data_IF_641610055556
#
_entry.id   IF_641610055556
#
_cell.length_a   1.000
_cell.length_b   1.000
_cell.length_c   1.000
_cell.angle_alpha   90.00
_cell.angle_beta   90.00
_cell.angle_gamma   90.00
#
_symmetry.space_group_name_H-M   'P 1'
#
loop_
_entity.id
_entity.type
_entity.pdbx_description
1 polymer ?
#
# COMPACT_ATOMS: atom_id res chain seq x y z
N UNK A 1 -18.31 14.19 17.97
CA UNK A 1 -17.93 14.68 16.61
C UNK A 1 -18.63 14.08 15.88
N UNK A 2 -18.95 14.35 14.21
CA UNK A 2 -20.54 14.24 13.54
C UNK A 2 -19.57 13.20 12.15
N UNK A 3 -20.74 12.88 11.58
CA UNK A 3 -20.56 11.70 10.71
C UNK A 3 -19.59 12.23 9.29
N UNK A 4 -19.63 13.55 9.45
CA UNK A 4 -18.89 13.96 8.48
C UNK A 4 -17.36 14.04 8.61
N UNK A 5 -17.29 12.96 9.72
CA UNK A 5 -15.60 12.74 9.93
C UNK A 5 -15.05 11.53 9.27
N UNK A 6 -16.36 10.28 8.85
CA UNK A 6 -16.07 9.44 8.86
C UNK A 6 -15.89 9.37 6.68
N UNK A 7 -16.65 10.11 7.04
CA UNK A 7 -16.68 10.34 5.16
C UNK A 7 -15.58 11.08 4.63
N UNK A 8 -14.63 12.15 5.88
CA UNK A 8 -13.48 12.64 4.90
C UNK A 8 -12.46 11.79 5.48
N UNK A 9 -12.57 10.84 5.86
CA UNK A 9 -11.37 9.81 6.09
C UNK A 9 -11.75 8.52 5.06
N UNK A 10 -13.01 8.40 5.04
CA UNK A 10 -13.16 7.54 3.27
C UNK A 10 -12.47 8.62 2.37
N UNK A 11 -12.77 9.58 2.10
CA UNK A 11 -12.45 10.22 0.86
C UNK A 11 -10.98 10.25 0.83
N UNK A 12 -10.36 10.66 2.39
CA UNK A 12 -8.94 10.32 2.32
C UNK A 12 -8.14 9.07 1.43
N UNK A 13 -8.85 7.87 2.20
CA UNK A 13 -8.58 6.75 1.54
C UNK A 13 -8.79 6.24 0.19
N UNK A 14 -10.12 7.04 -0.72
CA UNK A 14 -9.93 7.04 -1.56
C UNK A 14 -9.38 7.86 -2.84
N UNK A 15 -8.58 8.85 -2.34
CA UNK A 15 -7.44 9.73 -3.11
C UNK A 15 -6.36 9.04 -2.99
N UNK A 16 -6.29 8.34 -1.64
CA UNK A 16 -4.74 7.27 -1.76
C UNK A 16 -4.96 6.15 -2.75
N UNK A 17 -6.06 5.93 -2.97
CA UNK A 17 -6.39 4.43 -3.31
C UNK A 17 -6.40 4.65 -5.00
N UNK A 18 -7.08 5.99 -5.49
CA UNK A 18 -6.84 6.68 -6.56
C UNK A 18 -5.43 6.95 -7.24
N UNK A 19 -4.42 7.61 -6.12
CA UNK A 19 -3.07 7.75 -6.22
C UNK A 19 -2.27 6.08 -6.77
N UNK A 20 -2.66 4.91 -6.22
CA UNK A 20 -2.77 3.72 -6.36
C UNK A 20 -2.79 3.03 -8.23
N UNK A 21 -3.76 3.45 -8.13
CA UNK A 21 -4.33 3.27 -9.49
C UNK A 21 -4.00 3.96 -10.89
N UNK A 22 -3.34 5.12 -10.41
CA UNK A 22 -2.52 6.22 -11.11
C UNK A 22 -1.75 5.67 -11.63
N UNK A 23 -0.75 5.35 -12.49
CA UNK A 23 0.43 4.66 -13.14
C UNK A 23 1.64 6.08 -13.48
N UNK A 24 0.63 6.44 -13.63
CA UNK A 24 1.50 7.87 -14.58
C UNK A 24 2.42 8.34 -13.84
N UNK A 25 3.30 9.01 -14.36
CA UNK A 25 4.31 9.83 -13.74
C UNK A 25 5.64 10.29 -14.26
N UNK A 26 6.54 11.49 -13.52
CA UNK A 26 7.67 11.75 -14.48
C UNK A 26 8.60 10.88 -15.10
N UNK A 27 8.54 9.41 -14.51
CA UNK A 27 9.59 8.45 -14.58
C UNK A 27 10.63 8.36 -13.74
N UNK A 28 11.31 7.45 -13.47
CA UNK A 28 12.29 7.12 -12.86
C UNK A 28 13.99 6.48 -13.28
N UNK A 29 14.77 6.60 -12.56
CA UNK A 29 16.46 5.45 -13.42
C UNK A 29 16.68 4.80 -12.28
N UNK A 30 17.18 3.55 -12.96
CA UNK A 30 17.73 2.57 -12.19
C UNK A 30 19.29 2.46 -12.49
N UNK A 31 19.84 1.99 -11.97
CA UNK A 31 21.60 1.15 -12.74
C UNK A 31 21.91 0.15 -11.94
N UNK A 32 21.96 -1.02 -12.88
CA UNK A 32 22.95 -2.09 -12.16
C UNK A 32 24.25 -2.13 -12.33
N UNK A 33 25.37 -2.48 -11.98
CA UNK A 33 26.37 -2.78 -11.91
C UNK A 33 26.32 -4.29 -12.05
N UNK A 34 26.90 -5.30 -13.27
CA UNK A 34 26.98 -6.47 -13.50
C UNK A 34 28.60 -7.00 -12.84
N UNK A 35 28.37 -8.67 -12.75
CA UNK A 35 30.02 -8.82 -11.87
C UNK A 35 30.67 -8.40 -12.85
N UNK A 36 30.49 -8.21 -14.35
CA UNK A 36 32.28 -8.12 -15.13
C UNK A 36 32.52 -6.38 -14.58
N UNK A 37 32.00 -5.54 -13.90
CA UNK A 37 32.07 -4.16 -13.53
C UNK A 37 31.64 -3.44 -14.28
N UNK A 38 30.67 -3.73 -15.27
CA UNK A 38 29.85 -2.90 -16.32
C UNK A 38 28.91 -2.67 -15.47
N UNK A 39 28.40 -0.73 -15.73
CA UNK A 39 27.01 -0.10 -14.83
C UNK A 39 26.32 0.16 -15.99
N UNK A 40 25.13 -0.59 -16.09
CA UNK A 40 24.22 -0.13 -17.22
C UNK A 40 22.98 0.87 -16.36
N UNK A 41 22.14 1.66 -17.18
CA UNK A 41 21.32 3.01 -16.92
C UNK A 41 20.37 2.27 -17.51
N UNK A 42 18.93 2.06 -16.84
CA UNK A 42 17.78 1.95 -16.97
C UNK A 42 16.99 3.21 -16.59
N UNK A 43 15.97 3.84 -17.68
CA UNK A 43 15.23 4.67 -17.55
C UNK A 43 13.60 4.24 -18.08
N UNK A 44 12.87 4.50 -17.05
CA UNK A 44 11.58 4.44 -17.31
C UNK A 44 11.49 6.15 -17.76
N UNK A 45 10.08 6.55 -18.29
CA UNK A 45 9.83 7.41 -18.51
C UNK A 45 7.87 7.45 -18.25
N UNK A 46 7.51 8.51 -18.00
CA UNK A 46 5.77 8.25 -18.32
C UNK A 46 4.45 7.75 -17.16
N UNK A 47 6.10 7.04 -16.23
CA UNK A 47 5.23 6.07 -14.92
C UNK A 47 6.15 6.80 -13.91
N UNK A 48 4.95 6.29 -12.69
CA UNK A 48 5.57 6.18 -11.28
C UNK A 48 6.90 5.65 -10.86
N UNK A 49 7.78 5.93 -10.34
CA UNK A 49 8.75 4.92 -9.84
C UNK A 49 8.03 3.77 -8.93
N UNK A 50 8.55 2.71 -8.29
CA UNK A 50 8.81 1.93 -7.52
C UNK A 50 8.47 2.37 -6.26
N UNK A 51 9.25 3.44 -5.92
CA UNK A 51 9.48 3.73 -4.66
C UNK A 51 7.70 5.10 -4.29
N UNK A 52 7.80 6.02 -5.21
CA UNK A 52 6.60 6.68 -5.29
C UNK A 52 5.32 5.48 -5.20
N UNK A 53 5.17 4.32 -5.87
CA UNK A 53 4.11 3.48 -5.31
C UNK A 53 4.13 2.87 -4.44
N UNK A 54 5.39 2.86 -3.49
CA UNK A 54 5.33 2.08 -2.24
C UNK A 54 5.10 2.83 -1.09
N UNK A 55 5.53 3.85 -0.84
CA UNK A 55 4.91 5.27 -0.36
C UNK A 55 3.06 5.90 -0.37
N UNK A 56 2.75 5.25 -1.54
CA UNK A 56 1.25 5.63 -2.01
C UNK A 56 1.04 4.57 -0.96
N UNK A 57 1.34 3.54 -1.28
CA UNK A 57 1.03 1.93 -0.81
C UNK A 57 0.95 1.61 0.91
N UNK A 58 2.48 2.44 1.11
CA UNK A 58 2.27 2.88 2.78
C UNK A 58 1.58 3.35 3.33
N UNK A 59 0.79 4.59 2.44
CA UNK A 59 -0.02 5.89 3.12
C UNK A 59 -1.23 5.12 3.27
N UNK A 60 -1.87 4.20 2.21
CA UNK A 60 -2.84 3.30 2.46
C UNK A 60 -2.70 2.96 3.38
N UNK A 61 -1.91 1.97 3.59
CA UNK A 61 -1.84 1.05 4.96
C UNK A 61 -2.33 2.10 6.51
N UNK A 62 -0.98 3.19 6.36
CA UNK A 62 -1.78 4.27 7.45
C UNK A 62 -3.02 4.82 8.16
N UNK A 63 -3.46 4.83 6.63
CA UNK A 63 -4.82 5.55 7.05
C UNK A 63 -5.56 4.54 7.39
N UNK A 64 -5.82 3.35 6.70
CA UNK A 64 -7.09 2.38 6.70
C UNK A 64 -6.48 1.47 8.53
N UNK A 65 -5.25 1.65 8.67
CA UNK A 65 -4.72 1.28 10.12
C UNK A 65 -5.42 2.55 11.35
N UNK A 66 -5.19 3.82 10.71
CA UNK A 66 -5.81 5.14 11.35
C UNK A 66 -7.44 5.03 11.75
N UNK A 67 -8.10 4.59 10.74
CA UNK A 67 -9.00 3.77 11.12
C UNK A 67 -9.83 3.70 12.00
N UNK A 68 -8.93 2.93 12.66
CA UNK A 68 -9.41 2.46 14.17
C UNK A 68 -9.36 3.32 15.10
N UNK A 69 -8.39 3.80 15.34
CA UNK A 69 -8.57 5.17 16.49
C UNK A 69 -9.52 6.30 16.16
N UNK A 70 -10.14 6.19 15.17
CA UNK A 70 -10.92 7.15 14.80
C UNK A 70 -12.18 6.58 15.40
N UNK A 71 -12.83 5.19 14.90
CA UNK A 71 -13.70 4.63 15.16
C UNK A 71 -14.29 4.18 16.61
N UNK A 72 -12.72 4.22 17.15
CA UNK A 72 -12.56 4.44 18.95
C UNK A 72 -12.82 5.68 19.91
N UNK A 73 -13.39 6.92 19.03
CA UNK A 73 -13.68 7.79 19.39
C UNK A 73 -14.86 7.92 19.32
N UNK A 74 -15.33 7.79 17.95
CA UNK A 74 -16.56 7.74 17.42
C UNK A 74 -18.10 6.72 18.69
N UNK A 75 -17.47 5.19 18.77
CA UNK A 75 -18.06 4.51 19.37
C UNK A 75 -17.66 5.53 21.06
N UNK A 76 -16.54 6.07 21.86
CA UNK A 76 -16.68 6.61 22.94
C UNK A 76 -17.89 7.41 23.47
N UNK A 77 -17.67 8.70 21.96
CA UNK A 77 -19.01 9.95 21.83
C UNK A 77 -19.91 8.99 22.35
N UNK A 78 -20.37 8.50 21.31
CA UNK A 78 -21.83 7.88 21.65
C UNK A 78 -22.26 6.53 22.45
N UNK A 79 -21.35 6.84 23.74
CA UNK A 79 -21.68 6.08 25.09
C UNK A 79 -20.98 4.41 24.84
N UNK A 80 -20.96 3.50 23.36
CA UNK A 80 -20.16 2.54 23.41
C UNK A 80 -18.54 2.33 23.92
N UNK A 81 -18.53 1.00 23.99
CA UNK A 81 -17.32 0.65 24.51
C UNK A 81 -16.05 0.27 23.64
N UNK A 82 -15.33 1.43 23.46
CA UNK A 82 -14.53 1.40 22.51
C UNK A 82 -13.52 -0.05 22.32
N UNK A 83 -13.69 -0.78 23.24
CA UNK A 83 -13.12 -2.43 23.29
C UNK A 83 -13.95 -3.22 22.09
N UNK A 84 -15.27 -2.90 21.59
CA UNK A 84 -15.27 -3.83 20.55
C UNK A 84 -14.56 -3.32 19.41
N UNK A 85 -14.32 -2.21 18.98
CA UNK A 85 -12.97 -1.74 18.10
C UNK A 85 -11.86 -2.90 18.12
N UNK A 86 -11.56 -3.08 18.89
CA UNK A 86 -10.32 -3.45 19.29
C UNK A 86 -10.76 -5.25 18.62
N UNK A 87 -12.12 -5.95 19.34
CA UNK A 87 -12.28 -7.11 18.89
C UNK A 87 -12.57 -7.65 17.59
N UNK A 88 -13.13 -6.27 16.91
CA UNK A 88 -13.07 -6.65 15.48
C UNK A 88 -11.79 -7.12 14.92
N UNK A 89 -10.47 -6.11 15.03
CA UNK A 89 -8.69 -5.57 14.84
C UNK A 89 -8.78 -7.58 15.16
N UNK A 90 -8.75 -7.98 16.18
CA UNK A 90 -8.59 -9.20 17.00
C UNK A 90 -9.20 -10.87 16.75
N UNK A 91 -10.37 -10.45 15.60
CA UNK A 91 -11.36 -10.98 14.62
C UNK A 91 -10.61 -11.11 12.93
N UNK A 92 -9.90 -9.73 12.59
CA UNK A 92 -9.80 -9.69 11.56
C UNK A 92 -8.33 -10.13 11.23
N UNK A 93 -7.54 -11.27 10.41
CA UNK A 93 -6.14 -11.03 9.92
C UNK A 93 -6.15 -10.47 9.24
N UNK A 94 -6.43 -9.43 8.38
CA UNK A 94 -6.48 -8.16 7.53
C UNK A 94 -5.68 -7.03 8.14
N UNK A 95 -6.89 -6.97 9.07
CA UNK A 95 -6.88 -5.57 10.08
C UNK A 95 -5.63 -6.21 10.88
N UNK A 96 -5.21 -6.97 11.03
CA UNK A 96 -3.98 -7.43 12.14
C UNK A 96 -2.70 -7.22 11.22
N UNK A 97 -2.76 -7.72 9.87
CA UNK A 97 -1.53 -7.58 8.72
C UNK A 97 -1.40 -5.98 8.78
N UNK A 98 -2.67 -5.09 8.70
CA UNK A 98 -2.62 -3.58 8.35
C UNK A 98 -2.39 -3.27 9.81
N UNK A 99 -2.29 -3.16 10.70
CA UNK A 99 -1.35 -2.94 11.89
C UNK A 99 -0.13 -2.98 11.85
N UNK A 100 0.41 -4.35 11.82
CA UNK A 100 1.98 -4.42 11.38
C UNK A 100 2.74 -3.94 10.73
N UNK A 101 1.97 -3.79 9.34
CA UNK A 101 2.69 -2.51 8.72
C UNK A 101 2.82 -1.57 8.42
N UNK A 102 1.36 -0.84 8.86
CA UNK A 102 1.24 0.44 8.94
C UNK A 102 2.13 0.98 11.01
N UNK A 103 2.20 0.00 11.65
CA UNK A 103 2.95 0.16 12.73
C UNK A 103 4.19 0.53 12.63
N UNK A 104 5.02 -0.55 11.56
CA UNK A 104 6.48 -0.74 11.22
C UNK A 104 6.60 0.95 10.31
N UNK A 105 5.81 1.40 9.28
CA UNK A 105 6.17 2.36 8.30
C UNK A 105 6.22 3.41 9.48
N UNK A 106 5.10 3.63 10.66
CA UNK A 106 5.47 4.68 11.50
C UNK A 106 6.52 4.77 12.38
N UNK A 107 7.41 4.04 13.21
CA UNK A 107 8.07 3.20 13.79
C UNK A 107 9.58 2.98 12.86
N UNK A 108 9.68 2.76 12.03
CA UNK A 108 10.96 1.68 11.53
C UNK A 108 10.84 0.06 11.70
N UNK A 109 11.22 -0.29 12.98
CA UNK A 109 10.85 -1.52 13.44
C UNK A 109 9.78 -2.05 14.55
N UNK A 110 9.19 -3.37 14.17
CA UNK A 110 8.35 -3.27 14.88
C UNK A 110 8.74 -4.84 16.03
N UNK A 111 8.50 -3.87 17.25
CA UNK A 111 8.42 -4.74 18.49
C UNK A 111 7.23 -6.05 19.06
N UNK A 112 6.31 -5.34 18.66
CA UNK A 112 5.24 -6.22 18.68
C UNK A 112 4.21 -6.24 17.67
N UNK A 113 3.81 -7.80 17.39
CA UNK A 113 2.99 -7.92 16.14
C UNK A 113 1.60 -8.16 16.82
N UNK A 114 0.19 -7.74 16.22
CA UNK A 114 -0.90 -8.11 16.35
C UNK A 114 -0.93 -9.63 15.39
N UNK A 115 -0.42 -9.34 14.39
CA UNK A 115 -0.80 -10.63 13.61
C UNK A 115 -0.24 -11.85 13.72
N UNK A 116 0.75 -12.10 15.00
CA UNK A 116 2.15 -12.54 15.01
C UNK A 116 2.83 -13.01 13.91
N UNK A 117 2.57 -12.34 12.54
CA UNK A 117 3.92 -12.85 11.66
C UNK A 117 4.47 -11.96 11.51
N UNK A 118 4.48 -11.21 12.12
CA UNK A 118 5.35 -9.42 11.99
C UNK A 118 5.13 -8.95 10.78
N UNK A 119 4.46 -9.40 10.36
CA UNK A 119 3.93 -8.53 8.08
C UNK A 119 4.40 -7.27 8.03
N UNK A 120 5.52 -7.59 6.66
CA UNK A 120 6.11 -6.30 6.25
C UNK A 120 5.92 -6.57 4.69
N UNK A 121 5.95 -5.26 3.74
CA UNK A 121 5.60 -4.72 2.63
C UNK A 121 7.02 -5.47 1.87
N UNK A 122 6.96 -6.38 0.61
CA UNK A 122 8.37 -6.33 0.45
C UNK A 122 8.31 -5.59 -0.95
N UNK A 123 9.52 -5.45 -1.59
CA UNK A 123 10.04 -4.59 -2.34
C UNK A 123 8.78 -4.58 -3.18
N UNK A 124 8.24 -3.53 -3.97
CA UNK A 124 7.20 -3.38 -5.53
C UNK A 124 8.21 -4.14 -6.39
N UNK A 125 7.62 -4.55 -7.21
CA UNK A 125 8.11 -5.35 -8.64
C UNK A 125 6.80 -4.82 -9.44
N UNK A 126 7.28 -3.64 -11.12
CA UNK A 126 6.84 -3.46 -12.27
C UNK A 126 6.86 -4.22 -13.72
N UNK A 127 5.77 -4.50 -13.54
CA UNK A 127 5.74 -5.13 -15.28
C UNK A 127 4.92 -4.21 -16.00
N UNK A 128 5.09 -3.81 -17.35
CA UNK A 128 4.58 -3.41 -18.30
C UNK A 128 4.58 -4.60 -19.79
N UNK A 129 3.03 -3.96 -19.87
CA UNK A 129 2.63 -4.79 -21.68
C UNK A 129 3.43 -4.02 -22.71
N UNK A 130 3.95 -4.92 -23.61
CA UNK A 130 4.18 -4.23 -24.65
C UNK A 130 3.57 -3.37 -25.33
N UNK A 131 1.97 -3.43 -25.21
CA UNK A 131 1.53 -2.37 -26.09
C UNK A 131 1.72 -1.12 -25.16
N UNK A 132 1.92 -0.78 -23.64
CA UNK A 132 1.93 0.20 -23.21
C UNK A 132 3.49 1.34 -23.59
N UNK A 133 4.27 0.36 -23.92
CA UNK A 133 5.59 0.59 -24.78
C UNK A 133 5.42 1.50 -25.97
N UNK A 134 5.66 2.98 -25.79
CA UNK A 134 5.80 3.99 -27.33
C UNK A 134 6.87 3.77 -27.70
N UNK A 135 7.75 3.75 -26.91
CA UNK A 135 9.85 3.54 -27.62
C UNK A 135 10.18 3.08 -26.65
N UNK A 136 11.18 2.03 -27.34
CA UNK A 136 12.38 1.18 -26.60
C UNK A 136 14.00 2.39 -27.56
N UNK A 137 14.88 2.66 -26.18
CA UNK A 137 16.11 3.34 -26.79
C UNK A 137 17.10 2.58 -26.27
N UNK A 138 18.17 1.84 -27.03
CA UNK A 138 18.78 1.06 -26.80
C UNK A 138 20.60 1.67 -27.22
N UNK A 139 21.24 1.96 -26.21
CA UNK A 139 22.67 2.40 -26.33
C UNK A 139 23.45 1.68 -25.93
N UNK A 140 24.83 1.93 -25.40
CA UNK A 140 26.17 1.27 -25.09
C UNK A 140 25.50 0.48 -23.66
N UNK A 141 25.43 1.26 -22.93
CA UNK A 141 24.96 0.92 -21.49
C UNK A 141 24.13 1.69 -20.91
N UNK A 142 23.24 2.32 -21.90
CA UNK A 142 21.31 2.78 -21.37
C UNK A 142 20.47 2.28 -22.08
N UNK A 143 19.32 2.07 -21.56
CA UNK A 143 18.16 1.43 -21.80
C UNK A 143 17.05 2.26 -21.55
N UNK A 144 16.52 3.47 -22.18
CA UNK A 144 15.41 4.27 -21.91
C UNK A 144 14.00 3.12 -22.62
N UNK A 145 12.94 3.35 -21.87
CA UNK A 145 11.57 2.69 -22.29
C UNK A 145 10.89 4.29 -22.13
N UNK A 146 10.09 4.39 -23.08
CA UNK A 146 9.00 5.79 -22.94
C UNK A 146 7.56 4.84 -23.21
N UNK A 147 6.82 4.94 -22.04
CA UNK A 147 5.51 4.32 -21.77
C UNK A 147 4.42 5.54 -22.15
N UNK A 148 4.13 4.89 -23.14
CA UNK A 148 3.47 5.61 -23.78
C UNK A 148 1.52 5.63 -23.25
N UNK A 149 1.29 4.63 -22.48
CA UNK A 149 0.39 4.13 -22.02
C UNK A 149 0.70 3.93 -20.23
N UNK A 150 0.48 4.21 -19.86
CA UNK A 150 0.67 3.88 -17.81
C UNK A 150 0.14 2.80 -17.45
N UNK A 151 -1.46 2.76 -18.35
CA UNK A 151 -2.33 1.71 -17.66
C UNK A 151 -1.96 0.40 -18.21
N UNK A 152 -1.31 0.17 -18.64
CA UNK A 152 -0.46 -1.07 -19.31
C UNK A 152 0.50 -1.50 -18.05
N UNK A 153 0.73 -0.90 -17.25
CA UNK A 153 1.87 -1.31 -16.16
C UNK A 153 1.02 -1.80 -15.04
N UNK A 154 1.56 -2.85 -14.44
CA UNK A 154 1.15 -3.40 -13.49
C UNK A 154 2.30 -3.00 -12.16
N UNK A 155 1.87 -2.43 -11.26
CA UNK A 155 2.82 -2.77 -9.95
C UNK A 155 2.14 -3.71 -9.02
N UNK A 156 2.87 -4.60 -8.40
CA UNK A 156 2.14 -5.70 -7.48
C UNK A 156 3.64 -5.56 -6.19
N UNK A 157 2.74 -5.75 -5.14
CA UNK A 157 3.64 -5.64 -4.01
C UNK A 157 3.08 -6.93 -3.15
N UNK A 158 4.05 -7.81 -2.53
CA UNK A 158 3.36 -9.05 -1.57
C UNK A 158 3.68 -8.13 -0.28
N UNK A 159 2.57 -9.40 0.46
CA UNK A 159 3.23 -8.54 2.36
C UNK A 159 3.64 -10.27 2.49
N UNK A 160 5.10 -10.21 3.50
CA UNK A 160 5.76 -11.21 3.74
C UNK A 160 6.25 -11.67 5.28
N UNK A 161 5.46 -12.40 5.80
CA UNK A 161 5.35 -13.00 7.51
C UNK A 161 7.42 -12.19 7.53
N UNK A 162 7.74 -12.42 9.18
CA UNK A 162 9.37 -12.62 8.92
C UNK A 162 9.83 -13.62 8.84
N UNK A 163 9.37 -15.37 8.48
CA UNK A 163 9.88 -16.23 8.12
C UNK A 163 10.28 -16.08 6.65
N UNK A 164 9.47 -15.29 6.10
CA UNK A 164 9.63 -15.02 4.29
C UNK A 164 8.26 -15.71 3.64
N UNK A 165 7.73 -16.10 4.83
CA UNK A 165 6.20 -16.71 4.21
C UNK A 165 5.22 -15.50 3.26
N UNK A 166 4.65 -15.74 2.35
CA UNK A 166 4.07 -14.96 1.59
C UNK A 166 2.23 -14.83 2.20
N UNK A 167 1.90 -13.74 2.83
CA UNK A 167 0.83 -13.42 3.17
C UNK A 167 -0.40 -12.90 2.45
N UNK A 168 -0.05 -13.01 1.01
CA UNK A 168 -0.80 -12.33 0.70
C UNK A 168 -0.17 -11.01 -0.40
N UNK A 169 -1.59 -10.99 -1.70
CA UNK A 169 -0.77 -9.30 -2.40
C UNK A 169 -1.30 -8.39 -1.74
N UNK A 170 -0.73 -7.24 -1.25
CA UNK A 170 -0.83 -5.99 -0.73
C UNK A 170 -2.53 -5.03 -0.49
N UNK A 171 -2.98 -4.95 -2.23
CA UNK A 171 -3.74 -4.58 -2.43
C UNK A 171 -5.06 -5.35 -2.18
N UNK A 172 -4.91 -6.52 -2.17
CA UNK A 172 -6.58 -7.42 -1.80
C UNK A 172 -6.14 -7.62 0.01
N UNK A 173 -5.25 -7.41 0.62
CA UNK A 173 -5.11 -7.21 1.84
C UNK A 173 -5.80 -5.56 2.39
N UNK A 174 -5.42 -4.96 1.72
CA UNK A 174 -5.77 -3.21 1.79
C UNK A 174 -7.57 -3.51 1.31
N UNK A 175 -8.20 -4.61 0.59
CA UNK A 175 -9.41 -4.21 0.20
C UNK A 175 -10.42 -5.05 1.15
N UNK A 176 -9.90 -6.07 2.15
CA UNK A 176 -10.78 -6.67 3.16
C UNK A 176 -10.75 -6.08 4.04
N UNK A 177 -9.35 -5.60 4.42
CA UNK A 177 -9.03 -4.69 5.71
C UNK A 177 -9.74 -3.46 5.46
N UNK A 178 -10.58 -2.66 4.83
CA UNK A 178 -11.30 -1.35 4.50
C UNK A 178 -12.41 -1.84 4.45
N UNK A 179 -12.81 -3.46 3.74
CA UNK A 179 -14.21 -3.69 3.82
C UNK A 179 -14.46 -4.29 5.18
N UNK A 180 -13.46 -5.03 5.98
CA UNK A 180 -13.89 -5.05 7.49
C UNK A 180 -14.19 -4.01 8.52
N UNK A 181 -13.50 -3.20 7.88
CA UNK A 181 -14.13 -1.50 8.54
C UNK A 181 -15.93 -1.17 7.94
N UNK A 182 -16.17 -1.38 6.53
CA UNK A 182 -17.26 -0.97 6.61
C UNK A 182 -18.06 -2.17 6.51
N UNK A 183 -17.79 -3.01 7.27
CA UNK A 183 -19.25 -3.85 7.28
C UNK A 183 -19.32 -4.20 9.42
N UNK A 184 -18.27 -4.34 9.68
CA UNK A 184 -18.17 -4.35 10.74
C UNK A 184 -18.26 -3.39 12.10
N UNK A 185 -16.76 -2.31 11.23
CA UNK A 185 -17.09 -0.78 12.22
C UNK A 185 -18.05 -0.04 12.00
N UNK A 186 -18.63 0.08 10.86
CA UNK A 186 -19.84 0.90 10.51
C UNK A 186 -21.04 0.53 11.39
N UNK A 187 -21.15 -1.21 11.74
CA UNK A 187 -22.71 -0.86 13.02
C UNK A 187 -22.00 -0.14 14.20
N UNK A 188 -20.92 0.36 14.34
CA UNK A 188 -20.77 1.50 15.65
C UNK A 188 -21.10 2.84 15.23
N UNK A 189 -21.05 3.22 14.13
CA UNK A 189 -21.67 4.56 13.50
C UNK A 189 -22.93 4.69 12.54
N UNK A 190 -24.23 4.94 13.01
CA UNK A 190 -25.20 4.85 12.53
C UNK A 190 -24.92 6.23 11.33
#
# INVERSE_FOLDING_TARGET
MKLHDLEELRARISRFTSRLEDNSGVGFSHSYTFPNGETHHYRFNGVKSIEVFEDDLLSVFVWVWSMKDYLKEVAKDRGTDPRRIEEIVDSSSELQIVSDIANRAKHGELNKSRSGYFARLERPSLTCSQKGIGKITVGAFDVTLDVSDPSEVDYKADIRSKSGATLGDASNVLEKAIMAWETKGSQYVP
#
